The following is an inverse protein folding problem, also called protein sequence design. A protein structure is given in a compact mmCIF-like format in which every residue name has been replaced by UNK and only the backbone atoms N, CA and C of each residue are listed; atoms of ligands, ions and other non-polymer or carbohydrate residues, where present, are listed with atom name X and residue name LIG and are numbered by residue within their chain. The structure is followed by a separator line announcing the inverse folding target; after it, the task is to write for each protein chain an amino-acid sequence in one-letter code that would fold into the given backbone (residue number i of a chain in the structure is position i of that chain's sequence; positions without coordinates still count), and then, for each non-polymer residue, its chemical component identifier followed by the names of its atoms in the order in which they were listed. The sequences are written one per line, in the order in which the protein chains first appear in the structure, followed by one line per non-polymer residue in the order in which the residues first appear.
data_IF_683780446802
#
_entry.id   IF_683780446802
#
_cell.length_a   1.000
_cell.length_b   1.000
_cell.length_c   1.000
_cell.angle_alpha   90.00
_cell.angle_beta   90.00
_cell.angle_gamma   90.00
#
_symmetry.space_group_name_H-M   'P 1'
#
loop_
_entity.id
_entity.type
_entity.pdbx_description
1 polymer ?
#
# COMPACT_ATOMS: atom_id res chain seq x y z
N UNK A 1 -21.29 15.72 -3.28
CA UNK A 1 -20.14 15.30 -3.30
C UNK A 1 -19.31 14.75 -2.53
N UNK A 2 -18.78 14.07 -1.87
CA UNK A 2 -18.22 13.37 -1.22
C UNK A 2 -16.80 13.69 -0.64
N UNK A 3 -16.48 14.63 0.30
CA UNK A 3 -15.09 14.60 1.08
C UNK A 3 -14.22 13.78 1.32
N UNK A 4 -13.16 14.03 1.05
CA UNK A 4 -12.14 12.74 1.82
C UNK A 4 -11.18 13.87 1.90
N UNK A 5 -10.52 13.35 3.67
CA UNK A 5 -9.02 13.89 3.82
C UNK A 5 -7.93 12.51 3.91
N UNK A 6 -6.91 12.67 3.46
CA UNK A 6 -5.62 11.75 2.96
C UNK A 6 -4.45 12.28 4.12
N UNK A 7 -5.19 10.96 5.21
CA UNK A 7 -3.56 11.36 6.57
C UNK A 7 -2.37 10.68 5.82
N UNK A 8 -1.15 11.32 6.49
CA UNK A 8 -0.12 10.54 5.84
C UNK A 8 0.01 10.10 4.56
N UNK A 9 -0.41 11.45 3.86
CA UNK A 9 -0.95 11.20 2.51
C UNK A 9 0.70 10.75 1.48
N UNK A 10 1.43 11.17 1.44
CA UNK A 10 2.63 11.29 0.69
C UNK A 10 2.76 11.79 -0.51
N UNK A 11 3.00 11.72 -1.38
CA UNK A 11 3.11 12.30 -2.35
C UNK A 11 1.30 12.30 -3.69
N UNK A 12 0.62 11.90 -2.81
CA UNK A 12 -0.63 11.73 -2.97
C UNK A 12 -1.02 10.75 -4.02
N UNK A 13 -0.64 9.63 -3.98
CA UNK A 13 -1.17 8.52 -4.37
C UNK A 13 -2.74 8.16 -4.47
N UNK A 14 -3.04 7.79 -3.11
CA UNK A 14 -4.33 8.23 -2.49
C UNK A 14 -5.20 8.97 -2.93
N UNK A 15 -5.12 10.07 -3.37
CA UNK A 15 -5.47 11.31 -3.65
C UNK A 15 -5.96 11.31 -4.91
N UNK A 16 -4.98 10.93 -5.96
CA UNK A 16 -5.04 10.62 -7.22
C UNK A 16 -6.24 9.61 -7.56
N UNK A 17 -5.73 8.43 -6.97
CA UNK A 17 -7.21 7.26 -7.16
C UNK A 17 -8.38 8.11 -6.39
N UNK A 18 -8.68 8.56 -5.54
CA UNK A 18 -9.90 8.89 -5.17
C UNK A 18 -10.19 10.13 -5.90
N UNK A 19 -9.63 10.98 -6.85
CA UNK A 19 -10.33 12.19 -7.23
C UNK A 19 -10.77 11.51 -8.20
N UNK A 20 -10.29 10.08 -8.94
CA UNK A 20 -10.77 10.09 -10.21
C UNK A 20 -12.20 9.34 -10.11
N UNK A 21 -13.05 9.49 -8.69
CA UNK A 21 -13.87 8.63 -8.69
C UNK A 21 -15.66 9.84 -8.75
N UNK A 22 -16.09 9.35 -9.59
CA UNK A 22 -17.08 10.73 -9.88
C UNK A 22 -17.77 10.50 -8.29
N UNK A 23 -17.55 12.31 -8.10
CA UNK A 23 -18.84 12.68 -6.73
C UNK A 23 -17.91 12.96 -5.85
N UNK A 24 -16.62 12.49 -5.60
CA UNK A 24 -15.53 12.33 -4.50
C UNK A 24 -14.09 13.38 -4.86
N UNK A 25 -14.14 14.50 -3.76
CA UNK A 25 -13.09 15.66 -3.78
C UNK A 25 -12.24 15.20 -2.53
N UNK A 26 -10.49 15.28 -2.66
CA UNK A 26 -10.08 15.29 -2.03
C UNK A 26 -9.91 17.01 -0.53
N UNK A 27 -10.95 16.79 0.15
CA UNK A 27 -10.55 18.06 0.62
C UNK A 27 -9.37 18.71 1.37
N UNK A 28 -8.84 17.82 1.97
CA UNK A 28 -7.64 17.66 3.02
C UNK A 28 -6.71 17.43 2.86
N UNK A 29 -5.31 17.42 3.08
CA UNK A 29 -4.38 16.27 2.64
C UNK A 29 -3.24 16.56 3.44
N UNK A 30 -2.85 15.99 4.52
CA UNK A 30 -1.98 16.12 5.99
C UNK A 30 -0.88 15.30 5.98
N UNK A 31 0.82 15.42 6.35
CA UNK A 31 1.83 14.68 6.51
C UNK A 31 2.58 15.24 7.57
N UNK A 32 3.50 14.60 7.70
CA UNK A 32 4.95 15.31 8.59
C UNK A 32 6.20 16.24 8.16
N UNK A 33 5.91 15.50 6.84
CA UNK A 33 7.00 15.86 6.10
C UNK A 33 6.84 16.62 5.15
N UNK A 34 7.52 17.66 5.25
CA UNK A 34 7.19 19.28 4.36
C UNK A 34 7.20 18.97 2.85
N UNK A 35 8.15 17.92 2.28
CA UNK A 35 8.49 17.90 0.87
C UNK A 35 7.36 16.35 0.08
N UNK A 36 6.59 16.04 0.80
CA UNK A 36 5.66 15.06 0.61
C UNK A 36 4.15 15.99 0.33
N UNK A 37 3.94 16.88 1.51
CA UNK A 37 2.70 17.84 1.37
C UNK A 37 3.27 18.62 0.25
N UNK A 38 4.24 19.19 -0.42
CA UNK A 38 4.38 20.18 -1.47
C UNK A 38 4.23 19.58 -2.59
N UNK A 39 4.95 18.55 -3.25
CA UNK A 39 4.58 17.44 -3.82
C UNK A 39 3.10 17.18 -4.14
N UNK A 40 2.50 16.85 -2.59
CA UNK A 40 1.05 16.74 -3.11
C UNK A 40 0.11 17.57 -3.48
N UNK A 41 0.86 19.22 -2.88
CA UNK A 41 -0.25 20.26 -3.56
C UNK A 41 0.80 20.60 -4.85
N UNK A 42 1.61 20.89 -5.48
CA UNK A 42 1.48 20.42 -6.96
C UNK A 42 0.37 18.98 -7.66
N UNK A 43 0.32 17.98 -6.94
CA UNK A 43 -0.61 17.20 -8.00
C UNK A 43 -2.20 17.26 -7.31
N UNK A 44 -2.44 17.96 -6.22
CA UNK A 44 -3.89 18.06 -5.66
C UNK A 44 -4.30 19.51 -5.27
N UNK A 45 -3.52 20.85 -6.13
CA UNK A 45 -3.62 21.92 -5.53
C UNK A 45 -5.14 22.59 -5.01
N UNK A 46 -6.23 22.15 -5.13
CA UNK A 46 -7.56 21.92 -4.56
C UNK A 46 -7.95 21.84 -3.13
N UNK A 47 -6.75 20.94 -3.02
CA UNK A 47 -7.21 19.93 -1.63
C UNK A 47 -6.47 21.57 -0.36
N UNK A 48 -7.16 21.35 0.70
CA UNK A 48 -5.89 21.81 2.00
C UNK A 48 -4.93 21.07 2.76
N UNK A 49 -3.97 21.72 2.00
CA UNK A 49 -2.52 20.79 2.79
C UNK A 49 -2.03 21.23 4.38
N UNK A 50 -1.62 20.58 5.09
CA UNK A 50 -1.00 20.63 6.05
C UNK A 50 -0.09 19.27 6.52
N UNK A 51 0.89 20.25 6.60
CA UNK A 51 2.56 19.65 7.16
C UNK A 51 1.98 19.50 9.01
N UNK A 52 2.26 18.64 9.24
CA UNK A 52 1.87 18.28 10.97
C UNK A 52 1.86 16.57 11.67
N UNK A 53 2.81 16.69 12.56
CA UNK A 53 2.67 15.67 13.41
C UNK A 53 1.33 15.18 13.72
N UNK A 54 0.87 14.61 13.26
CA UNK A 54 -0.53 13.52 13.39
C UNK A 54 -0.90 13.04 14.51
N UNK A 55 0.64 13.02 15.10
CA UNK A 55 0.43 12.03 16.72
C UNK A 55 0.23 13.47 17.40
N UNK A 56 0.40 14.14 17.22
CA UNK A 56 0.25 15.87 18.43
C UNK A 56 -0.98 16.47 18.02
N UNK A 57 -0.71 16.32 16.46
CA UNK A 57 -2.21 17.26 16.51
C UNK A 57 -3.14 16.92 16.83
N UNK A 58 -4.28 18.44 17.42
CA UNK A 58 -5.52 17.72 17.76
C UNK A 58 -6.44 17.73 16.51
N UNK A 59 -7.27 16.66 16.42
CA UNK A 59 -7.93 16.35 15.18
C UNK A 59 -8.88 17.56 15.08
N UNK A 60 -9.52 18.05 15.81
CA UNK A 60 -10.24 19.32 15.53
C UNK A 60 -10.05 20.64 14.70
N UNK A 61 -8.33 20.35 14.08
CA UNK A 61 -7.89 21.37 13.52
C UNK A 61 -8.23 20.78 12.04
N UNK A 62 -8.31 19.62 11.46
CA UNK A 62 -8.94 18.92 10.68
C UNK A 62 -10.48 19.21 9.89
N UNK A 63 -11.18 19.64 8.94
CA UNK A 63 -12.20 19.93 8.68
C UNK A 63 -12.84 18.29 8.10
N UNK A 64 -14.33 18.88 8.57
CA UNK A 64 -14.97 17.45 8.79
C UNK A 64 -15.21 16.71 6.96
N UNK A 65 -14.97 15.94 7.28
CA UNK A 65 -15.26 15.18 5.75
C UNK A 65 -15.69 13.74 5.92
N UNK A 66 -16.60 13.13 4.86
CA UNK A 66 -17.67 12.05 5.19
C UNK A 66 -16.27 10.67 4.52
N UNK A 67 -15.26 11.26 4.40
CA UNK A 67 -14.75 9.60 4.46
C UNK A 67 -12.91 9.89 4.73
N UNK A 68 -12.64 9.17 5.55
CA UNK A 68 -11.08 9.33 5.97
C UNK A 68 -10.60 8.28 5.09
N UNK A 69 -8.87 8.72 4.68
CA UNK A 69 -8.33 7.82 4.11
C UNK A 69 -7.09 7.85 5.04
N UNK A 70 -6.25 7.04 5.16
CA UNK A 70 -4.71 7.21 6.24
C UNK A 70 -4.01 5.70 5.64
N UNK A 71 -2.56 6.20 5.69
CA UNK A 71 -1.88 5.18 5.17
C UNK A 71 -0.32 5.64 6.45
N UNK A 72 -0.75 5.03 7.76
CA UNK A 72 0.21 5.01 8.81
C UNK A 72 1.32 4.91 8.41
N UNK A 73 2.61 4.98 9.06
CA UNK A 73 4.05 4.56 8.61
C UNK A 73 3.99 3.11 9.19
N UNK A 74 4.96 2.53 7.86
CA UNK A 74 5.22 1.40 8.10
C UNK A 74 6.25 0.69 8.24
N UNK A 75 7.28 1.22 8.43
CA UNK A 75 8.99 1.43 8.46
C UNK A 75 9.10 0.32 9.26
N UNK A 76 8.66 -0.03 10.72
CA UNK A 76 8.93 -1.27 11.92
C UNK A 76 7.63 -2.50 11.74
N UNK A 77 7.10 -2.39 10.18
CA UNK A 77 5.84 -3.85 10.25
C UNK A 77 6.78 -3.98 8.47
N UNK A 78 7.60 -4.00 8.04
CA UNK A 78 8.32 -4.17 6.69
C UNK A 78 9.59 -4.96 6.85
N UNK A 79 9.24 -5.94 6.44
CA UNK A 79 11.07 -6.56 5.39
C UNK A 79 12.21 -6.14 4.64
N UNK A 80 11.02 -4.78 4.11
CA UNK A 80 12.52 -4.32 3.26
C UNK A 80 13.56 -3.63 3.85
N UNK A 81 13.61 -3.86 5.22
CA UNK A 81 15.16 -3.87 5.56
C UNK A 81 16.11 -4.92 5.63
N UNK A 82 15.67 -6.38 5.11
CA UNK A 82 16.47 -7.42 4.87
C UNK A 82 16.51 -8.18 5.84
N UNK A 83 16.43 -7.56 7.06
CA UNK A 83 16.63 -8.66 8.50
C UNK A 83 14.87 -8.36 9.34
N UNK A 84 14.61 -9.64 9.94
CA UNK A 84 14.09 -9.06 11.24
C UNK A 84 14.49 -8.69 11.75
N UNK A 85 13.43 -7.82 12.30
CA UNK A 85 13.15 -7.01 13.33
C UNK A 85 13.48 -7.48 14.61
N UNK A 86 14.65 -7.99 15.10
CA UNK A 86 14.59 -8.64 16.44
C UNK A 86 14.93 -6.91 17.34
N UNK A 87 14.24 -7.23 18.47
CA UNK A 87 14.03 -5.65 19.10
C UNK A 87 15.66 -5.77 19.81
N UNK A 88 16.05 -4.50 18.95
CA UNK A 88 17.72 -4.42 19.53
C UNK A 88 17.91 -3.99 18.92
N UNK A 89 18.23 -4.57 17.59
CA UNK A 89 19.25 -4.51 16.26
C UNK A 89 19.79 -3.22 15.14
N UNK A 90 21.05 -3.23 14.95
CA UNK A 90 21.29 -1.78 14.79
C UNK A 90 20.85 -1.71 13.28
N UNK A 91 20.25 -0.60 12.60
CA UNK A 91 20.18 -0.49 11.06
C UNK A 91 21.09 -0.31 10.04
N UNK A 92 20.95 -0.33 8.86
CA UNK A 92 21.52 -0.58 7.93
C UNK A 92 22.99 0.15 7.71
N UNK A 93 23.09 1.05 8.96
CA UNK A 93 24.23 2.10 9.16
C UNK A 93 25.19 1.64 10.15
N UNK A 94 24.92 1.07 11.22
CA UNK A 94 25.38 0.48 12.86
C UNK A 94 24.79 1.20 13.55
N UNK A 95 23.31 1.84 13.35
CA UNK A 95 22.75 2.89 14.18
C UNK A 95 22.21 2.12 15.06
N UNK A 96 21.63 1.54 15.99
CA UNK A 96 20.59 1.73 17.09
C UNK A 96 19.71 2.34 17.03
N UNK A 97 18.37 2.24 16.14
CA UNK A 97 17.29 3.11 15.95
C UNK A 97 16.93 2.99 17.57
N UNK A 98 16.27 4.67 18.09
CA UNK A 98 16.38 4.37 18.90
C UNK A 98 14.63 3.96 19.23
N UNK A 99 14.26 2.96 20.07
CA UNK A 99 12.85 2.79 20.31
C UNK A 99 11.60 3.35 20.41
N UNK A 100 12.47 5.11 20.62
CA UNK A 100 11.75 6.02 20.35
C UNK A 100 10.74 6.62 18.87
N UNK A 101 11.32 5.74 17.78
CA UNK A 101 11.54 6.26 16.33
C UNK A 101 10.47 5.20 16.29
N UNK A 102 10.41 3.40 16.96
CA UNK A 102 10.00 2.25 16.72
C UNK A 102 8.42 2.60 17.08
N UNK A 103 8.31 3.09 18.28
CA UNK A 103 7.27 3.70 19.10
C UNK A 103 6.33 4.81 18.36
N UNK A 104 7.09 5.60 17.91
CA UNK A 104 5.95 6.52 16.99
C UNK A 104 5.79 6.07 15.58
N UNK A 105 6.34 5.36 15.24
CA UNK A 105 5.86 4.09 13.76
C UNK A 105 4.59 3.54 14.05
N UNK A 106 4.83 2.84 15.31
CA UNK A 106 3.66 2.25 15.67
C UNK A 106 2.37 3.07 16.14
N UNK A 107 2.37 4.08 17.04
CA UNK A 107 1.53 5.12 17.46
C UNK A 107 0.69 5.41 16.31
N UNK A 108 1.27 5.66 15.25
CA UNK A 108 0.74 6.38 13.58
C UNK A 108 -0.61 5.64 13.63
N UNK A 109 -0.46 4.17 14.21
CA UNK A 109 -1.73 3.48 14.06
C UNK A 109 -2.85 3.79 14.82
N UNK A 110 -2.47 4.64 16.11
CA UNK A 110 -3.65 4.73 16.92
C UNK A 110 -4.33 6.12 16.53
N UNK A 111 -3.59 6.70 15.72
CA UNK A 111 -4.01 7.72 14.87
C UNK A 111 -5.34 7.89 14.17
N UNK A 112 -5.07 6.86 13.80
CA UNK A 112 -7.10 6.66 12.85
C UNK A 112 -7.91 6.26 14.01
N UNK A 113 -7.52 5.71 15.08
CA UNK A 113 -8.79 5.44 15.82
C UNK A 113 -9.38 6.98 16.17
N UNK A 114 -8.26 7.64 17.07
CA UNK A 114 -8.85 8.92 17.10
C UNK A 114 -9.05 9.74 16.55
N UNK A 115 -8.49 10.50 15.17
CA UNK A 115 -9.56 10.66 13.96
C UNK A 115 -10.71 10.31 13.80
N UNK A 116 -11.05 9.07 13.62
CA UNK A 116 -12.41 8.39 13.36
C UNK A 116 -13.58 8.74 14.72
N UNK A 117 -12.70 8.77 15.18
CA UNK A 117 -13.71 8.88 17.24
C UNK A 117 -13.83 10.62 16.98
N UNK A 118 -13.04 11.68 16.65
CA UNK A 118 -13.39 12.76 17.05
C UNK A 118 -14.51 13.30 15.67
N UNK A 119 -13.82 13.15 14.14
CA UNK A 119 -14.58 12.96 12.75
C UNK A 119 -15.65 12.63 12.17
N UNK A 120 -16.01 11.12 12.99
CA UNK A 120 -16.92 10.14 12.63
C UNK A 120 -17.15 10.07 11.32
N UNK A 121 -16.57 9.74 10.33
CA UNK A 121 -16.39 9.45 9.01
C UNK A 121 -17.31 7.84 8.85
N UNK A 122 -18.19 8.54 7.55
CA UNK A 122 -18.87 7.29 6.93
C UNK A 122 -18.29 5.78 6.74
N UNK A 123 -16.73 6.44 6.22
CA UNK A 123 -16.32 5.30 6.07
C UNK A 123 -14.93 5.53 5.83
N UNK A 124 -13.86 4.58 6.37
CA UNK A 124 -12.26 5.09 6.51
C UNK A 124 -11.75 3.97 6.11
N UNK A 125 -10.67 4.11 5.15
CA UNK A 125 -10.07 2.99 4.65
C UNK A 125 -8.68 3.26 5.14
N UNK A 126 -7.98 2.21 5.73
CA UNK A 126 -6.35 2.83 5.94
C UNK A 126 -5.50 1.48 5.34
N UNK A 127 -4.31 2.09 4.43
CA UNK A 127 -3.61 1.38 3.52
C UNK A 127 -2.72 1.03 4.48
N UNK A 128 -2.24 -0.47 4.29
CA UNK A 128 -0.56 -0.75 5.19
C UNK A 128 0.10 -1.76 4.07
N UNK A 129 1.52 -2.07 4.60
CA UNK A 129 2.08 -3.63 4.18
C UNK A 129 1.50 -4.66 4.76
N UNK A 130 1.20 -5.65 4.02
CA UNK A 130 0.43 -7.07 4.50
C UNK A 130 1.13 -7.35 5.61
N UNK A 131 2.04 -6.89 6.60
CA UNK A 131 2.86 -7.32 7.99
C UNK A 131 2.24 -7.00 8.84
N UNK A 132 1.40 -5.68 8.71
CA UNK A 132 1.01 -5.26 9.59
C UNK A 132 -0.21 -5.77 10.25
N UNK A 133 -0.36 -6.86 9.64
CA UNK A 133 -1.86 -7.96 10.27
C UNK A 133 -0.97 -9.00 11.44
N UNK A 134 0.20 -8.65 11.13
CA UNK A 134 0.86 -9.63 12.46
C UNK A 134 1.70 -8.72 13.46
N UNK A 135 1.61 -7.62 13.32
CA UNK A 135 1.49 -6.87 14.38
C UNK A 135 0.75 -6.90 15.81
N UNK A 136 1.51 -7.09 17.00
CA UNK A 136 0.73 -7.74 18.21
C UNK A 136 -0.50 -6.97 18.43
N UNK A 137 -0.64 -5.58 18.71
CA UNK A 137 -1.93 -4.58 19.02
C UNK A 137 -2.53 -4.80 17.83
N UNK A 138 -2.74 -5.18 16.53
CA UNK A 138 -3.60 -5.34 15.51
C UNK A 138 -5.09 -5.79 16.00
N UNK A 139 -5.27 -6.70 16.79
CA UNK A 139 -6.69 -7.28 16.84
C UNK A 139 -7.36 -6.22 17.86
N UNK A 140 -6.15 -5.45 19.00
CA UNK A 140 -6.94 -4.62 19.95
C UNK A 140 -6.92 -3.44 19.21
N UNK A 141 -6.32 -3.14 18.13
CA UNK A 141 -6.60 -2.05 17.31
C UNK A 141 -7.94 -2.12 16.73
N UNK A 142 -8.14 -2.98 15.65
CA UNK A 142 -9.55 -3.57 15.19
C UNK A 142 -10.85 -3.37 16.39
N UNK A 143 -10.43 -4.15 17.73
CA UNK A 143 -11.30 -3.70 18.61
C UNK A 143 -11.73 -2.31 18.86
N UNK A 144 -11.07 -2.07 18.93
CA UNK A 144 -10.75 -0.26 19.44
C UNK A 144 -11.95 0.63 18.35
N UNK A 145 -11.85 0.30 17.03
CA UNK A 145 -12.36 0.80 16.07
C UNK A 145 -14.11 0.20 16.20
N UNK A 146 -14.08 -0.67 16.32
CA UNK A 146 -15.47 -1.46 16.51
C UNK A 146 -15.89 -0.52 18.03
N UNK A 147 -15.58 -0.41 18.94
CA UNK A 147 -16.09 -0.11 20.28
C UNK A 147 -16.32 1.30 19.76
N UNK A 148 -16.13 2.34 18.95
CA UNK A 148 -16.31 3.71 18.86
C UNK A 148 -17.39 3.57 17.30
N UNK A 149 -18.26 2.83 16.95
CA UNK A 149 -19.22 2.58 15.86
C UNK A 149 -19.12 2.02 14.87
N UNK A 150 -17.64 1.43 14.36
CA UNK A 150 -17.24 0.88 13.05
C UNK A 150 -17.31 -0.77 13.01
N UNK A 151 -17.98 -1.49 11.75
CA UNK A 151 -17.80 -2.06 11.37
C UNK A 151 -16.27 -2.66 9.98
N UNK A 152 -15.85 -3.42 10.03
CA UNK A 152 -14.65 -3.32 8.74
C UNK A 152 -14.68 -4.85 8.19
N UNK A 153 -14.00 -4.54 6.79
CA UNK A 153 -13.44 -5.72 6.11
C UNK A 153 -12.37 -5.71 5.86
N UNK A 154 -11.31 -7.05 5.62
CA UNK A 154 -9.82 -6.72 5.13
C UNK A 154 -9.81 -6.83 3.79
N UNK A 155 -9.19 -6.15 3.27
CA UNK A 155 -8.73 -7.06 1.89
C UNK A 155 -7.32 -6.75 1.28
N UNK A 156 -6.96 -8.03 1.02
CA UNK A 156 -5.34 -8.11 0.40
C UNK A 156 -5.51 -7.65 -1.01
N UNK A 157 -5.09 -6.99 -1.42
CA UNK A 157 -4.44 -6.44 -3.03
C UNK A 157 -3.15 -6.35 -3.04
N UNK A 158 -2.81 -6.69 -4.70
CA UNK A 158 -1.70 -6.20 -5.37
C UNK A 158 -1.97 -5.20 -6.17
N UNK A 159 -1.26 -4.06 -6.42
CA UNK A 159 -1.85 -3.01 -7.34
C UNK A 159 -2.02 -3.10 -8.64
N UNK A 160 -1.02 -3.63 -8.67
CA UNK A 160 -0.88 -4.34 -10.34
C UNK A 160 -2.50 -4.94 -11.01
N UNK A 161 -3.35 -5.49 -9.84
CA UNK A 161 -4.74 -5.95 -9.86
C UNK A 161 -5.67 -5.17 -9.51
N UNK A 162 -5.19 -4.11 -9.10
CA UNK A 162 -6.29 -2.53 -8.91
C UNK A 162 -7.40 -2.40 -10.35
N UNK A 163 -8.08 -3.09 -10.96
CA UNK A 163 -8.96 -2.69 -12.35
C UNK A 163 -10.29 -2.68 -11.95
N UNK A 164 -10.93 -1.82 -10.86
CA UNK A 164 -12.41 -1.67 -10.80
C UNK A 164 -12.43 -0.18 -11.37
N UNK A 165 -11.95 0.41 -11.77
CA UNK A 165 -12.19 1.98 -12.07
C UNK A 165 -10.72 2.00 -13.66
N UNK A 166 -10.09 1.18 -13.71
CA UNK A 166 -8.85 1.19 -14.54
C UNK A 166 -8.12 0.22 -14.69
N UNK A 167 -7.39 0.64 -15.44
CA UNK A 167 -5.68 -0.65 -15.37
C UNK A 167 -5.05 -0.71 -13.80
N UNK A 168 -4.77 -1.31 -13.67
CA UNK A 168 -3.82 -1.57 -12.60
C UNK A 168 -2.80 -0.64 -12.67
N UNK A 169 -2.04 -0.43 -11.56
CA UNK A 169 -0.57 0.33 -11.11
C UNK A 169 0.45 -0.80 -12.17
N UNK A 170 1.38 -0.43 -13.14
CA UNK A 170 2.39 -0.53 -13.37
C UNK A 170 3.25 -0.98 -12.50
N UNK A 171 3.22 -1.48 -11.12
CA UNK A 171 4.17 -1.49 -10.10
C UNK A 171 3.19 -3.26 -9.40
N UNK A 172 3.89 -4.08 -9.37
CA UNK A 172 4.01 -4.95 -8.16
C UNK A 172 3.51 -5.06 -6.62
N UNK A 173 2.79 -4.25 -6.56
CA UNK A 173 2.83 -4.14 -4.78
C UNK A 173 1.80 -4.54 -3.67
N UNK A 174 2.29 -5.98 -3.25
CA UNK A 174 1.38 -6.10 -2.43
C UNK A 174 1.15 -5.23 -1.04
N UNK A 175 -0.29 -4.91 -0.56
CA UNK A 175 -0.59 -4.01 0.29
C UNK A 175 -2.16 -4.95 1.18
N UNK A 176 -2.58 -4.24 2.47
CA UNK A 176 -3.60 -4.49 3.04
C UNK A 176 -4.66 -3.52 2.93
N UNK A 177 -5.62 -3.62 2.92
CA UNK A 177 -6.61 -2.29 3.12
C UNK A 177 -7.55 -2.64 3.97
N UNK A 178 -7.58 -2.09 5.36
CA UNK A 178 -8.52 -2.40 6.21
C UNK A 178 -10.09 -1.29 5.98
N UNK A 179 -11.12 -1.66 5.41
CA UNK A 179 -12.33 -0.85 4.98
C UNK A 179 -12.87 -0.49 6.17
N UNK A 180 -13.50 0.32 6.66
CA UNK A 180 -14.26 0.59 8.09
C UNK A 180 -15.46 1.60 7.40
N UNK A 181 -16.83 1.04 8.19
CA UNK A 181 -17.42 2.08 8.08
C UNK A 181 -18.70 1.98 8.85
N UNK A 182 -19.48 3.27 9.18
CA UNK A 182 -20.39 3.57 10.35
C UNK A 182 -21.11 2.16 11.00
N UNK A 183 -21.62 1.60 11.83
CA UNK A 183 -22.60 0.60 11.82
C UNK A 183 -24.18 1.31 11.86
N UNK A 184 -25.14 0.44 11.15
CA UNK A 184 -26.01 1.10 10.83
C UNK A 184 -25.91 1.30 9.17
N UNK A 185 -24.49 1.49 8.55
CA UNK A 185 -24.84 1.64 6.81
C UNK A 185 -24.38 0.26 6.10
N UNK A 186 -25.11 0.69 4.82
CA UNK A 186 -24.63 -0.79 4.58
C UNK A 186 -23.41 -0.54 3.64
N UNK A 187 -23.30 -2.23 3.97
CA UNK A 187 -21.65 -3.06 3.89
C UNK A 187 -21.27 -2.78 2.78
N UNK A 188 -20.31 -2.48 2.13
CA UNK A 188 -19.48 -2.17 0.58
C UNK A 188 -19.48 -3.41 0.42
N UNK A 189 -19.63 -3.67 -0.96
CA UNK A 189 -19.17 -5.15 -1.86
C UNK A 189 -17.86 -5.07 -2.07
N UNK A 190 -17.03 -5.13 -1.42
CA UNK A 190 -15.38 -5.35 -1.56
C UNK A 190 -14.85 -6.56 -2.31
N UNK A 191 -16.17 -7.52 -3.03
CA UNK A 191 -15.78 -8.70 -3.53
C UNK A 191 -15.25 -8.40 -5.27
N UNK A 192 -16.13 -7.01 -5.73
CA UNK A 192 -15.60 -6.47 -6.50
C UNK A 192 -13.65 -6.31 -6.69
N UNK A 193 -13.51 -5.70 -5.89
CA UNK A 193 -11.89 -5.36 -5.68
C UNK A 193 -10.89 -6.32 -5.69
N UNK A 194 -11.31 -7.75 -5.58
CA UNK A 194 -10.41 -8.50 -5.81
C UNK A 194 -11.10 -9.58 -6.61
N UNK A 195 -11.71 -9.28 -8.05
CA UNK A 195 -11.85 -9.62 -8.89
C UNK A 195 -11.58 -9.00 -10.32
N UNK A 196 -10.22 -9.29 -10.70
CA UNK A 196 -9.71 -8.51 -11.51
C UNK A 196 -10.00 -9.09 -12.40
N UNK A 197 -9.92 -8.52 -14.18
CA UNK A 197 -9.93 -9.03 -15.21
C UNK A 197 -8.89 -9.99 -15.55
N UNK A 198 -9.06 -11.07 -16.40
CA UNK A 198 -8.15 -12.30 -16.57
C UNK A 198 -8.00 -12.88 -17.74
N UNK A 199 -7.53 -13.40 -18.44
CA UNK A 199 -8.04 -14.59 -19.85
C UNK A 199 -7.36 -15.85 -19.00
N UNK A 200 -8.53 -16.83 -19.50
CA UNK A 200 -8.61 -18.34 -19.15
C UNK A 200 -8.41 -19.37 -20.98
N UNK A 201 -7.28 -19.91 -20.66
CA UNK A 201 -6.85 -20.33 -22.17
C UNK A 201 -8.35 -21.21 -22.33
N UNK A 202 -9.19 -21.92 -21.61
CA UNK A 202 -10.32 -22.41 -22.13
C UNK A 202 -11.63 -22.30 -22.03
N UNK A 203 -11.62 -20.61 -21.37
CA UNK A 203 -13.03 -19.87 -21.03
C UNK A 203 -13.39 -18.81 -21.63
N UNK A 204 -11.58 -18.17 -22.10
CA UNK A 204 -11.49 -16.44 -22.39
C UNK A 204 -11.34 -15.60 -21.25
N UNK A 205 -12.12 -14.42 -22.06
CA UNK A 205 -12.23 -13.72 -20.63
C UNK A 205 -13.06 -13.73 -19.50
N UNK A 206 -12.60 -13.92 -18.46
CA UNK A 206 -12.99 -14.10 -16.81
C UNK A 206 -12.61 -13.01 -15.93
N UNK A 207 -13.91 -12.80 -14.86
CA UNK A 207 -13.52 -11.89 -13.78
C UNK A 207 -13.21 -13.04 -12.77
N UNK A 208 -11.70 -13.32 -12.95
CA UNK A 208 -10.99 -14.22 -11.93
C UNK A 208 -11.46 -14.03 -10.58
N UNK A 209 -10.63 -15.04 -9.99
CA UNK A 209 -11.27 -14.89 -8.36
C UNK A 209 -9.87 -15.26 -7.50
N UNK A 210 -10.36 -14.61 -6.28
CA UNK A 210 -9.03 -14.39 -5.39
C UNK A 210 -9.02 -15.82 -4.79
N UNK A 211 -7.96 -17.04 -4.21
CA UNK A 211 -8.67 -18.13 -3.90
C UNK A 211 -6.87 -18.16 -2.99
N UNK A 212 -6.96 -18.08 -1.47
CA UNK A 212 -6.15 -18.32 -0.54
C UNK A 212 -5.50 -20.19 -1.10
N UNK A 213 -4.19 -20.10 -1.01
CA UNK A 213 -3.21 -21.33 -1.07
C UNK A 213 -3.83 -22.38 0.25
N UNK A 214 -4.02 -22.00 1.36
CA UNK A 214 -4.22 -21.99 2.39
C UNK A 214 -6.08 -22.08 3.41
N UNK A 215 -6.98 -22.84 2.59
CA UNK A 215 -8.05 -21.85 2.97
C UNK A 215 -8.65 -22.56 4.38
N UNK A 216 -7.36 -23.20 5.01
CA UNK A 216 -7.61 -23.65 6.64
C UNK A 216 -6.83 -22.70 7.42
N UNK A 217 -6.90 -21.48 7.05
CA UNK A 217 -6.30 -20.02 7.89
C UNK A 217 -7.16 -19.19 7.71
N UNK A 218 -7.10 -18.59 8.21
CA UNK A 218 -7.40 -17.03 8.51
C UNK A 218 -7.02 -15.60 7.14
N UNK A 219 -7.19 -15.14 5.95
CA UNK A 219 -6.84 -14.69 4.60
C UNK A 219 -5.55 -13.94 5.23
N UNK A 220 -4.73 -14.19 4.77
CA UNK A 220 -3.43 -12.87 5.09
C UNK A 220 -2.51 -13.82 3.71
N UNK A 221 -1.87 -12.04 3.44
CA UNK A 221 -0.66 -12.27 2.44
C UNK A 221 -0.50 -11.83 1.19
N UNK A 222 0.65 -12.04 0.76
CA UNK A 222 0.86 -11.95 -1.07
C UNK A 222 0.42 -12.51 -2.04
N UNK A 223 0.24 -12.00 -3.25
CA UNK A 223 0.05 -12.46 -4.41
C UNK A 223 1.26 -13.71 -5.02
N UNK A 224 1.25 -14.56 -5.09
CA UNK A 224 1.46 -15.61 -5.75
C UNK A 224 2.36 -16.28 -4.51
N UNK A 225 2.45 -15.59 -3.74
CA UNK A 225 3.19 -16.77 -2.09
C UNK A 225 2.00 -17.20 -1.56
N UNK A 226 0.75 -16.49 -1.33
CA UNK A 226 -0.12 -16.94 0.02
C UNK A 226 -1.47 -17.09 -1.11
N UNK A 227 -1.93 -16.14 -2.03
CA UNK A 227 -2.83 -16.50 -2.95
C UNK A 227 -3.03 -16.44 -4.23
N UNK A 228 -3.45 -17.01 -5.03
CA UNK A 228 -3.58 -17.00 -6.68
C UNK A 228 -4.98 -16.70 -6.98
N UNK A 229 -4.78 -16.30 -8.28
CA UNK A 229 -6.29 -16.11 -9.12
C UNK A 229 -6.61 -17.24 -10.01
N UNK A 230 -7.63 -17.80 -9.64
CA UNK A 230 -8.43 -18.32 -10.55
C UNK A 230 -9.90 -18.42 -11.25
N UNK A 231 -9.73 -19.04 -12.74
CA UNK A 231 -11.05 -18.92 -13.22
C UNK A 231 -12.19 -19.34 -12.57
N UNK A 232 -12.92 -18.83 -13.08
CA UNK A 232 -14.76 -19.04 -11.60
C UNK A 232 -15.07 -20.10 -12.41
N UNK A 233 -15.13 -20.66 -13.92
CA UNK A 233 -15.87 -21.59 -14.28
C UNK A 233 -15.11 -22.90 -13.99
N UNK A 234 -16.23 -23.55 -13.55
CA UNK A 234 -16.20 -25.28 -13.32
C UNK A 234 -15.44 -26.22 -14.70
N UNK A 235 -16.01 -25.91 -16.14
CA UNK A 235 -15.69 -26.55 -17.02
C UNK A 235 -14.09 -26.58 -17.54
N UNK A 236 -13.54 -25.57 -16.93
CA UNK A 236 -12.00 -25.38 -16.77
C UNK A 236 -10.97 -26.04 -15.44
N UNK A 237 -12.41 -26.83 -14.62
CA UNK A 237 -11.67 -26.94 -13.32
C UNK A 237 -11.23 -26.11 -12.30
N UNK A 238 -11.83 -24.79 -12.71
CA UNK A 238 -10.91 -23.10 -11.82
C UNK A 238 -9.56 -23.23 -12.12
N UNK A 239 -9.02 -23.40 -12.85
CA UNK A 239 -7.61 -23.62 -13.58
C UNK A 239 -7.29 -21.89 -13.10
N UNK A 240 -5.86 -22.11 -12.62
CA UNK A 240 -5.12 -20.87 -12.38
C UNK A 240 -5.05 -19.62 -13.58
N UNK A 241 -5.39 -18.37 -13.46
CA UNK A 241 -4.96 -17.51 -14.69
C UNK A 241 -4.52 -16.34 -13.94
N UNK A 242 -3.86 -15.54 -14.42
CA UNK A 242 -3.00 -14.31 -14.29
C UNK A 242 -3.80 -13.21 -14.81
N UNK A 243 -4.14 -12.46 -13.89
CA UNK A 243 -4.66 -11.31 -14.36
C UNK A 243 -4.31 -10.04 -15.18
N UNK A 244 -4.54 -9.55 -15.90
CA UNK A 244 -4.11 -8.32 -16.89
C UNK A 244 -3.45 -7.63 -16.33
N UNK A 245 -2.38 -7.01 -16.62
CA UNK A 245 -1.35 -6.12 -15.79
C UNK A 245 -0.72 -5.04 -16.81
N UNK A 246 0.06 -4.05 -16.71
CA UNK A 246 0.38 -2.98 -17.29
C UNK A 246 2.05 -3.05 -16.78
N UNK A 247 3.08 -3.11 -17.77
CA UNK A 247 4.41 -3.06 -17.52
C UNK A 247 4.86 -2.05 -17.18
N UNK A 248 6.02 -1.86 -16.39
CA UNK A 248 6.63 -0.73 -15.50
C UNK A 248 7.27 0.66 -16.91
N UNK A 249 7.24 -0.26 -17.99
CA UNK A 249 7.81 0.40 -19.33
C UNK A 249 6.67 1.43 -19.75
N UNK A 250 5.21 1.27 -19.69
CA UNK A 250 4.39 2.34 -19.66
C UNK A 250 4.59 3.52 -19.24
N UNK A 251 5.18 3.84 -18.21
CA UNK A 251 5.16 5.37 -17.39
C UNK A 251 6.60 5.40 -17.13
N UNK A 252 7.35 4.56 -17.49
CA UNK A 252 9.07 5.51 -17.38
C UNK A 252 9.20 5.94 -18.75
N UNK A 253 9.76 7.38 -18.36
CA UNK A 253 10.40 8.37 -19.15
C UNK A 253 12.36 8.36 -18.99
N UNK A 254 11.99 7.04 -20.42
CA UNK A 254 13.42 6.94 -20.55
C UNK A 254 14.06 7.86 -21.01
N UNK A 255 13.88 9.27 -21.02
CA UNK A 255 14.41 10.04 -21.38
C UNK A 255 15.22 11.13 -20.27
N UNK A 256 14.63 10.89 -19.08
CA UNK A 256 14.99 11.42 -18.03
C UNK A 256 15.74 10.59 -16.70
N UNK A 257 17.24 10.73 -17.60
CA UNK A 257 18.40 10.01 -16.83
C UNK A 257 18.74 10.73 -15.38
N UNK A 258 19.18 9.78 -14.71
CA UNK A 258 19.08 9.62 -12.94
C UNK A 258 20.89 10.15 -13.14
N UNK A 259 21.30 11.25 -11.86
CA UNK A 259 22.49 10.66 -11.90
C UNK A 259 23.33 9.30 -11.99
N UNK A 260 24.87 9.24 -13.00
CA UNK A 260 25.06 8.27 -13.03
C UNK A 260 25.67 7.79 -11.44
N UNK A 261 25.68 5.97 -11.22
CA UNK A 261 26.33 5.40 -10.13
C UNK A 261 27.54 6.29 -9.98
N UNK A 262 28.34 6.15 -10.59
CA UNK A 262 29.77 6.86 -10.49
C UNK A 262 30.05 8.10 -10.80
N UNK A 263 29.12 9.37 -10.43
CA UNK A 263 29.32 10.39 -10.12
C UNK A 263 28.69 10.98 -8.41
N UNK A 264 28.21 9.94 -7.82
CA UNK A 264 27.75 10.10 -6.32
C UNK A 264 28.96 10.34 -5.61
N UNK A 265 28.70 11.59 -5.14
CA UNK A 265 29.58 11.77 -3.82
C UNK A 265 29.86 10.54 -2.68
N UNK A 266 28.51 10.33 -2.46
CA UNK A 266 28.47 8.67 -1.53
C UNK A 266 28.48 7.36 -2.39
N UNK A 267 29.29 6.18 -2.86
CA UNK A 267 29.77 4.93 -3.55
C UNK A 267 28.15 4.61 -2.61
N UNK A 268 27.69 4.08 -3.97
CA UNK A 268 26.73 2.56 -3.21
C UNK A 268 27.27 1.49 -2.67
N UNK A 269 26.41 0.86 -1.59
CA UNK A 269 27.16 -0.21 -0.80
C UNK A 269 27.37 -1.14 -1.78
N UNK A 270 28.63 -1.79 -1.15
CA UNK A 270 29.27 -3.13 -2.11
C UNK A 270 28.14 -3.92 -2.46
N UNK A 271 27.31 -4.67 -1.80
CA UNK A 271 25.85 -5.39 -2.11
C UNK A 271 25.16 -5.13 -3.28
N UNK A 272 24.52 -3.66 -3.52
CA UNK A 272 24.13 -2.78 -4.20
C UNK A 272 24.75 -3.02 -5.51
N UNK A 273 26.43 -2.88 -5.75
CA UNK A 273 27.04 -3.03 -6.96
C UNK A 273 26.79 -4.05 -7.30
N UNK A 274 27.41 -5.06 -6.56
CA UNK A 274 27.36 -6.41 -7.10
C UNK A 274 26.14 -6.88 -7.91
N UNK A 275 24.79 -6.56 -7.23
CA UNK A 275 23.41 -6.92 -7.55
C UNK A 275 23.04 -6.01 -8.66
N UNK A 276 23.48 -4.86 -8.74
CA UNK A 276 23.62 -3.97 -10.38
C UNK A 276 24.07 -5.07 -11.57
N UNK A 277 25.83 -4.94 -10.82
CA UNK A 277 26.18 -6.07 -11.78
C UNK A 277 25.72 -7.25 -12.39
N UNK A 278 25.68 -8.11 -11.29
CA UNK A 278 24.17 -9.71 -12.05
C UNK A 278 23.46 -9.42 -12.61
N UNK A 279 22.84 -7.72 -12.54
CA UNK A 279 21.09 -7.18 -13.75
C UNK A 279 21.96 -7.11 -14.87
N UNK A 280 23.22 -6.56 -14.52
CA UNK A 280 23.88 -6.29 -16.41
C UNK A 280 24.13 -7.44 -17.19
N UNK A 281 24.77 -8.43 -16.36
CA UNK A 281 25.20 -9.41 -16.89
C UNK A 281 23.85 -10.59 -17.47
N UNK A 282 22.98 -10.27 -16.72
CA UNK A 282 21.83 -11.07 -16.84
C UNK A 282 20.77 -10.27 -17.79
N UNK A 283 20.71 -9.67 -18.29
CA UNK A 283 19.81 -9.37 -18.79
C UNK A 283 20.10 -7.76 -19.99
N UNK A 284 21.39 -7.60 -20.12
CA UNK A 284 22.27 -7.21 -21.40
C UNK A 284 20.90 -5.94 -21.92
N UNK A 285 20.05 -5.25 -21.16
CA UNK A 285 19.02 -4.48 -21.91
C UNK A 285 18.85 -3.60 -20.67
N UNK A 286 18.55 -2.57 -20.90
CA UNK A 286 17.35 -1.67 -19.97
C UNK A 286 16.68 -1.70 -19.35
N UNK A 287 16.59 -1.86 -18.07
CA UNK A 287 15.55 -2.35 -16.89
C UNK A 287 15.92 -1.55 -15.52
N UNK A 288 15.13 -1.51 -14.80
CA UNK A 288 15.23 -0.70 -13.70
C UNK A 288 14.96 -2.39 -12.36
N UNK A 289 15.77 -2.28 -12.00
CA UNK A 289 15.83 -3.45 -10.88
C UNK A 289 15.14 -2.96 -9.18
N UNK A 290 14.45 -3.63 -8.99
CA UNK A 290 13.84 -3.25 -8.01
C UNK A 290 14.34 -4.12 -6.94
N UNK A 291 14.95 -3.49 -6.23
CA UNK A 291 15.77 -4.05 -4.73
C UNK A 291 14.82 -4.43 -3.78
N UNK A 292 14.29 -5.39 -3.83
CA UNK A 292 13.83 -6.01 -1.81
C UNK A 292 14.42 -6.52 -1.75
N UNK A 293 15.15 -6.01 -0.27
CA UNK A 293 15.84 -7.16 0.76
C UNK A 293 16.92 -7.69 0.41
N UNK A 294 17.42 -8.91 0.65
CA UNK A 294 18.09 -9.92 0.36
C UNK A 294 17.85 -10.98 -0.94
N UNK A 295 16.92 -10.91 -1.41
CA UNK A 295 16.94 -11.46 -2.42
C UNK A 295 17.62 -11.57 -3.59
N UNK A 296 18.79 -12.53 -4.12
CA UNK A 296 19.74 -12.98 -4.72
C UNK A 296 18.72 -12.71 -6.05
N UNK A 297 19.28 -12.41 -7.23
CA UNK A 297 18.99 -12.04 -8.53
C UNK A 297 18.56 -13.73 -9.26
N UNK A 298 18.51 -14.74 -8.61
CA UNK A 298 17.90 -16.25 -9.10
C UNK A 298 16.41 -16.10 -8.88
N UNK A 299 15.83 -15.17 -8.15
CA UNK A 299 14.39 -15.41 -8.05
C UNK A 299 13.29 -14.65 -8.70
N UNK A 300 14.15 -14.52 -9.72
CA UNK A 300 13.61 -13.59 -11.11
C UNK A 300 13.50 -14.57 -11.59
N UNK A 301 12.07 -15.46 -11.81
CA UNK A 301 11.39 -16.05 -12.72
C UNK A 301 9.99 -16.41 -13.14
#
# INVERSE_FOLDING_TARGET
MLTLTDLFCGAGGSSTGAAQIPGVEVACAANHWQLAVDTHAENHPNADHRCADLSQIDPRYFPRTVLGWFSPSCTHHTVARGQKLIDGQADLFGETLPDAAAERSRATMWDVVRFSEHHRYEAVIVENVVDVYRWPPFQSWLAAMDSIGYAHQIVYLNSMHAQVFGPGAPQSRDRIYIVFWRKGNTAPDLRRVTRPNAVCTTCGTVRAMQVWKRPDRAPWGRYRSQYVYRCPNVKCRNQVVEPAFRPAADIIDWSLLGQRIGDREKPLAPKTMARIQAGIERYWAPFVPVLRGQSVAHDAR
#
